data_IF_173433781551
#
_entry.id   IF_173433781551
#
_cell.length_a   1.000
_cell.length_b   1.000
_cell.length_c   1.000
_cell.angle_alpha   90.00
_cell.angle_beta   90.00
_cell.angle_gamma   90.00
#
_symmetry.space_group_name_H-M   'P 1'
#
loop_
_entity.id
_entity.type
_entity.pdbx_description
1 polymer ?
#
# COMPACT_ATOMS: atom_id res chain seq x y z
N UNK A 1 -63.21 5.16 30.70
CA UNK A 1 -62.16 3.98 29.81
C UNK A 1 -61.00 4.28 29.49
N UNK A 2 -60.06 3.82 30.11
CA UNK A 2 -58.45 4.72 29.62
C UNK A 2 -57.62 4.34 28.49
N UNK A 3 -57.64 5.27 27.69
CA UNK A 3 -56.34 4.59 26.30
C UNK A 3 -55.32 4.50 26.90
N UNK A 4 -54.24 4.08 27.47
CA UNK A 4 -52.73 4.09 27.39
C UNK A 4 -52.11 4.52 26.06
N UNK A 5 -51.47 5.30 25.94
CA UNK A 5 -51.10 5.74 24.70
C UNK A 5 -49.44 5.13 25.37
N UNK A 6 -48.88 4.26 24.56
CA UNK A 6 -47.53 3.21 24.70
C UNK A 6 -46.89 4.56 23.76
N UNK A 7 -45.99 5.12 24.45
CA UNK A 7 -44.59 5.75 23.96
C UNK A 7 -43.53 4.83 24.00
N UNK A 8 -43.22 4.52 23.01
CA UNK A 8 -42.10 3.65 22.14
C UNK A 8 -40.39 4.74 22.43
N UNK A 9 -40.06 4.73 23.47
CA UNK A 9 -38.98 5.35 22.98
C UNK A 9 -37.82 4.82 22.31
N UNK A 10 -37.90 5.89 21.28
CA UNK A 10 -36.55 5.91 20.31
C UNK A 10 -35.22 5.92 21.41
N UNK A 11 -34.24 4.89 21.59
CA UNK A 11 -32.99 5.07 21.94
C UNK A 11 -31.92 5.57 21.30
N UNK A 12 -31.96 6.66 20.61
CA UNK A 12 -30.94 7.48 20.12
C UNK A 12 -29.51 6.81 20.69
N UNK A 13 -29.33 6.14 20.03
CA UNK A 13 -27.73 5.19 20.36
C UNK A 13 -27.24 6.19 19.45
N UNK A 14 -26.60 7.05 19.84
CA UNK A 14 -26.00 8.47 18.84
C UNK A 14 -24.33 7.82 19.58
N UNK A 15 -23.46 6.44 19.20
CA UNK A 15 -22.57 5.94 19.83
C UNK A 15 -21.84 7.46 18.60
N UNK A 16 -21.06 7.75 19.44
CA UNK A 16 -19.98 8.79 18.57
C UNK A 16 -19.06 7.49 18.24
N UNK A 17 -19.06 6.83 17.56
CA UNK A 17 -17.83 5.61 16.91
C UNK A 17 -16.78 6.54 16.64
N UNK A 18 -15.40 6.57 17.68
CA UNK A 18 -14.54 7.72 17.20
C UNK A 18 -13.84 7.13 15.94
N UNK A 19 -13.96 7.43 15.01
CA UNK A 19 -13.15 7.38 13.52
C UNK A 19 -11.69 6.91 13.67
N UNK A 20 -11.58 5.72 13.19
CA UNK A 20 -10.42 5.24 13.59
C UNK A 20 -9.52 5.95 12.03
N UNK A 21 -9.62 6.05 11.06
CA UNK A 21 -8.83 6.89 10.23
C UNK A 21 -8.66 8.05 10.36
N UNK A 22 -7.66 8.08 9.60
CA UNK A 22 -6.54 9.34 9.70
C UNK A 22 -5.90 9.72 9.06
N UNK A 23 -5.06 10.95 8.92
CA UNK A 23 -3.88 11.30 8.17
C UNK A 23 -2.50 11.31 8.93
N UNK A 24 -1.68 10.66 8.35
CA UNK A 24 0.27 10.23 8.59
C UNK A 24 0.83 11.43 8.44
N UNK A 25 1.18 12.11 8.69
CA UNK A 25 2.34 13.70 8.12
C UNK A 25 3.43 13.13 8.37
N UNK A 26 4.30 13.31 7.55
CA UNK A 26 5.61 13.25 8.13
C UNK A 26 6.59 13.38 6.78
N UNK A 27 7.60 12.40 6.47
CA UNK A 27 8.95 12.64 5.50
C UNK A 27 9.20 10.80 5.31
N UNK A 28 9.13 10.83 3.95
CA UNK A 28 10.35 10.04 3.35
C UNK A 28 11.77 10.13 3.35
N UNK A 29 12.17 9.25 3.40
CA UNK A 29 14.16 9.41 3.30
C UNK A 29 14.20 8.20 2.50
N UNK A 30 15.03 8.55 1.22
CA UNK A 30 15.74 7.27 0.36
C UNK A 30 17.79 7.47 0.57
N UNK A 31 18.19 6.47 0.64
CA UNK A 31 19.55 6.42 0.79
C UNK A 31 19.90 5.81 0.17
N UNK A 32 21.03 5.43 -1.06
CA UNK A 32 21.40 4.88 -1.53
C UNK A 32 22.88 4.73 -1.28
N UNK A 33 23.58 3.63 -1.02
CA UNK A 33 24.57 3.55 -0.37
C UNK A 33 25.89 2.96 -1.75
N UNK A 34 25.54 1.65 -2.65
CA UNK A 34 26.08 1.59 -3.65
C UNK A 34 25.64 1.31 -5.10
N UNK A 35 25.99 2.01 -6.15
CA UNK A 35 27.61 1.90 -6.08
C UNK A 35 27.80 3.38 -5.69
N UNK A 36 27.41 4.74 -5.76
CA UNK A 36 27.24 5.56 -5.50
C UNK A 36 26.28 6.54 -4.58
N UNK A 37 26.69 6.83 -3.75
CA UNK A 37 26.26 7.40 -2.31
C UNK A 37 25.19 8.64 -2.98
N UNK A 38 24.52 8.09 -2.70
CA UNK A 38 23.11 9.13 -3.17
C UNK A 38 21.83 9.23 -1.98
N UNK A 39 21.82 10.59 -1.23
CA UNK A 39 20.26 10.61 -0.17
C UNK A 39 19.56 11.91 -0.59
N UNK A 40 18.27 11.70 0.05
CA UNK A 40 17.43 12.51 0.05
C UNK A 40 16.00 12.53 0.65
N UNK A 41 15.43 13.69 1.64
CA UNK A 41 14.31 13.41 2.18
C UNK A 41 13.05 14.83 1.79
N UNK A 42 11.85 14.33 1.22
CA UNK A 42 10.98 14.99 1.45
C UNK A 42 9.76 14.86 1.72
N UNK A 43 8.77 15.71 2.47
CA UNK A 43 7.62 15.71 2.94
C UNK A 43 6.86 14.71 2.13
N UNK A 44 5.73 13.97 2.99
CA UNK A 44 4.77 13.18 3.04
C UNK A 44 3.57 13.19 3.59
N UNK A 45 2.45 12.69 3.09
CA UNK A 45 1.53 12.55 3.73
C UNK A 45 0.82 11.34 3.32
N UNK A 46 0.29 10.99 4.15
CA UNK A 46 -0.49 9.43 3.57
C UNK A 46 -2.17 9.60 4.26
N UNK A 47 -3.32 8.47 3.68
CA UNK A 47 -4.49 8.41 3.97
C UNK A 47 -4.48 7.47 4.94
N UNK A 48 -4.60 7.54 5.93
CA UNK A 48 -5.05 5.76 7.00
C UNK A 48 -5.97 6.12 6.79
N UNK A 49 -7.00 4.84 6.07
CA UNK A 49 -8.85 4.61 5.71
C UNK A 49 -8.46 3.39 6.75
N UNK A 50 -9.46 2.82 7.18
CA UNK A 50 -10.22 1.65 7.71
C UNK A 50 -11.32 2.10 7.00
N UNK A 51 -11.16 0.67 6.15
CA UNK A 51 -11.96 0.24 5.06
C UNK A 51 -13.58 -0.29 5.29
N UNK A 52 -13.48 -0.39 6.31
CA UNK A 52 -15.14 -0.46 7.13
C UNK A 52 -15.25 0.92 7.19
N UNK A 53 -15.09 1.99 7.35
CA UNK A 53 -15.02 3.58 7.51
C UNK A 53 -15.66 3.82 6.70
N UNK A 54 -15.09 3.22 5.20
CA UNK A 54 -15.44 4.19 4.12
C UNK A 54 -17.05 5.31 3.56
N UNK A 55 -17.93 4.00 3.67
CA UNK A 55 -19.11 4.88 4.07
C UNK A 55 -19.64 5.70 5.10
N UNK A 56 -18.82 5.77 6.50
CA UNK A 56 -19.02 6.34 7.28
C UNK A 56 -18.55 7.98 6.76
N UNK A 57 -17.06 7.96 6.15
CA UNK A 57 -16.28 9.12 5.62
C UNK A 57 -17.10 9.83 5.15
N UNK A 58 -17.36 9.11 4.04
CA UNK A 58 -18.13 10.08 2.58
C UNK A 58 -19.56 10.73 2.99
N UNK A 59 -19.98 9.99 4.18
CA UNK A 59 -21.41 10.76 4.43
C UNK A 59 -20.92 11.60 5.41
N UNK A 60 -19.92 11.89 6.06
CA UNK A 60 -19.43 13.04 7.51
C UNK A 60 -18.87 13.68 6.84
N UNK A 61 -17.88 13.80 5.55
CA UNK A 61 -16.93 14.56 4.86
C UNK A 61 -17.25 14.97 3.13
N UNK A 62 -18.17 16.16 3.17
CA UNK A 62 -18.08 16.47 1.53
C UNK A 62 -16.49 16.61 0.60
N UNK A 63 -15.53 16.76 0.86
CA UNK A 63 -14.38 16.41 0.67
C UNK A 63 -13.80 14.89 0.05
N UNK A 64 -14.27 13.81 1.10
CA UNK A 64 -13.84 12.82 0.78
C UNK A 64 -15.00 12.14 -0.06
N UNK A 65 -14.96 11.26 -0.98
CA UNK A 65 -16.03 10.17 -1.69
C UNK A 65 -15.01 8.99 -2.16
N UNK A 66 -15.74 7.86 -2.49
CA UNK A 66 -15.65 6.69 -3.09
C UNK A 66 -16.40 6.53 -4.03
N UNK A 67 -17.36 7.53 -4.08
CA UNK A 67 -18.87 7.13 -5.27
C UNK A 67 -18.78 8.55 -6.35
N UNK A 68 -18.62 9.53 -5.97
CA UNK A 68 -18.96 10.65 -6.48
C UNK A 68 -17.54 11.35 -6.61
N UNK A 69 -17.55 12.69 -7.37
CA UNK A 69 -16.44 13.69 -7.51
C UNK A 69 -15.90 14.29 -6.26
N UNK A 70 -15.29 14.36 -5.68
CA UNK A 70 -14.49 14.83 -4.19
C UNK A 70 -12.95 15.15 -4.43
N UNK A 71 -12.41 16.49 -3.36
CA UNK A 71 -11.10 16.61 -3.34
C UNK A 71 -10.35 15.52 -3.27
N UNK A 72 -10.67 14.32 -2.20
CA UNK A 72 -10.13 13.24 -2.39
C UNK A 72 -11.21 12.17 -2.75
N UNK A 73 -10.76 11.09 -3.58
CA UNK A 73 -11.57 10.25 -3.76
C UNK A 73 -10.38 8.85 -3.62
N UNK A 74 -11.07 7.59 -3.22
CA UNK A 74 -11.21 6.56 -3.05
C UNK A 74 -11.56 5.75 -4.50
N UNK A 75 -10.80 5.24 -5.28
CA UNK A 75 -11.38 4.78 -6.21
C UNK A 75 -10.94 3.25 -6.32
N UNK A 76 -11.63 2.30 -6.80
CA UNK A 76 -11.33 0.67 -6.21
C UNK A 76 -10.13 0.42 -7.44
N UNK A 77 -10.36 0.88 -8.86
CA UNK A 77 -8.98 0.95 -9.85
C UNK A 77 -8.15 1.19 -9.59
N UNK A 78 -7.60 2.13 -8.42
CA UNK A 78 -6.52 2.52 -8.61
C UNK A 78 -5.37 1.94 -7.60
N UNK A 79 -5.78 0.38 -7.22
CA UNK A 79 -5.23 -0.72 -5.98
C UNK A 79 -5.67 -1.72 -6.68
N UNK A 80 -4.59 -2.84 -6.59
CA UNK A 80 -4.18 -3.88 -7.15
C UNK A 80 -4.61 -4.22 -8.85
N UNK A 81 -3.79 -2.95 -9.14
CA UNK A 81 -4.61 -2.82 -10.85
C UNK A 81 -4.50 -4.51 -11.49
N UNK A 82 -2.81 -4.87 -11.29
CA UNK A 82 -2.14 -5.66 -11.76
C UNK A 82 -2.34 -6.93 -11.30
N UNK A 83 -3.15 -7.00 -10.20
CA UNK A 83 -3.16 -8.21 -9.46
C UNK A 83 -4.60 -9.15 -10.17
N UNK A 84 -4.54 -10.04 -10.96
CA UNK A 84 -5.76 -10.91 -11.39
C UNK A 84 -6.18 -11.60 -10.48
N UNK A 85 -6.75 -10.99 -9.08
CA UNK A 85 -7.36 -12.46 -8.29
C UNK A 85 -8.84 -11.71 -8.57
N UNK A 86 -9.82 -12.63 -8.53
CA UNK A 86 -11.29 -12.50 -8.54
C UNK A 86 -11.93 -11.85 -7.03
N UNK A 87 -12.85 -11.17 -7.73
CA UNK A 87 -13.58 -10.96 -6.35
C UNK A 87 -15.20 -10.82 -6.84
N UNK A 88 -16.10 -11.57 -5.88
CA UNK A 88 -17.23 -11.57 -6.13
C UNK A 88 -17.90 -10.51 -5.42
N UNK A 89 -17.53 -9.51 -4.86
CA UNK A 89 -17.89 -7.94 -4.39
C UNK A 89 -17.76 -7.27 -5.08
N UNK A 90 -18.93 -6.37 -5.81
CA UNK A 90 -18.87 -5.33 -6.13
C UNK A 90 -18.49 -4.22 -5.54
N UNK A 91 -17.76 -3.32 -6.91
CA UNK A 91 -16.73 -2.39 -6.57
C UNK A 91 -17.83 -1.10 -6.36
N UNK A 92 -19.01 -0.77 -6.37
CA UNK A 92 -20.37 -0.08 -5.93
C UNK A 92 -19.98 -0.01 -4.24
N UNK A 93 -19.69 -1.00 -3.56
CA UNK A 93 -19.34 -0.98 -2.05
C UNK A 93 -16.86 -1.07 -2.55
N UNK A 94 -16.83 0.42 -2.63
CA UNK A 94 -15.24 0.33 -2.46
C UNK A 94 -14.74 -0.12 -1.42
N UNK A 95 -15.22 0.32 0.15
CA UNK A 95 -14.30 -0.28 0.92
C UNK A 95 -14.41 -1.09 1.07
N UNK A 96 -15.71 -2.67 1.54
CA UNK A 96 -15.32 -3.62 0.95
C UNK A 96 -14.72 -4.44 0.36
N UNK A 97 -14.97 -3.97 -1.33
CA UNK A 97 -13.96 -4.35 -2.26
C UNK A 97 -12.47 -5.01 -1.92
N UNK A 98 -12.23 -3.05 -1.73
CA UNK A 98 -10.64 -3.51 -1.48
C UNK A 98 -10.51 -4.46 0.00
N UNK A 99 -11.30 -4.03 0.59
CA UNK A 99 -10.79 -5.17 1.75
C UNK A 99 -10.99 -6.67 1.69
N UNK A 100 -11.77 -6.78 1.24
CA UNK A 100 -11.72 -8.32 0.32
C UNK A 100 -10.76 -8.96 -0.60
N UNK A 101 -10.74 -7.68 -1.45
CA UNK A 101 -9.14 -7.85 -2.36
C UNK A 101 -7.79 -8.09 -1.97
N UNK A 102 -7.81 -6.84 -0.13
CA UNK A 102 -6.20 -7.25 0.06
C UNK A 102 -6.16 -8.67 1.04
N UNK A 103 -7.34 -9.00 1.40
CA UNK A 103 -7.51 -10.30 2.06
C UNK A 103 -7.00 -11.61 0.78
N UNK A 104 -7.84 -11.48 0.19
CA UNK A 104 -7.58 -12.55 -1.41
C UNK A 104 -6.13 -12.37 -2.05
N UNK A 105 -5.53 -11.25 -1.45
CA UNK A 105 -4.38 -11.61 -1.96
C UNK A 105 -2.95 -11.68 -0.89
N UNK A 106 -3.37 -11.20 0.39
CA UNK A 106 -2.68 -12.11 1.35
C UNK A 106 -2.89 -13.92 1.50
N UNK A 107 -3.59 -13.75 1.16
CA UNK A 107 -4.33 -15.48 1.25
C UNK A 107 -3.22 -15.90 0.14
N UNK A 108 -3.55 -15.46 -1.20
CA UNK A 108 -2.64 -16.37 -2.42
C UNK A 108 -1.14 -16.09 -2.18
N UNK A 109 -0.51 -15.37 -1.17
CA UNK A 109 1.06 -15.23 -0.77
C UNK A 109 1.15 -16.40 0.38
N UNK A 110 0.23 -16.86 0.99
CA UNK A 110 0.65 -17.97 2.05
C UNK A 110 0.12 -17.16 3.50
N UNK A 111 -0.79 -16.23 3.32
CA UNK A 111 -0.88 -15.84 4.64
C UNK A 111 -2.29 -16.58 5.53
N UNK A 112 -2.16 -16.52 6.76
CA UNK A 112 -3.61 -17.43 7.37
C UNK A 112 -4.26 -16.16 7.43
N UNK A 113 -5.45 -16.43 6.57
CA UNK A 113 -6.69 -15.15 6.73
C UNK A 113 -7.37 -15.39 7.14
N UNK A 114 -7.74 -16.09 7.93
CA UNK A 114 -8.90 -16.72 8.53
C UNK A 114 -9.39 -16.23 9.67
N UNK A 115 -8.53 -15.37 10.62
CA UNK A 115 -8.58 -14.59 11.79
C UNK A 115 -8.76 -13.49 11.81
N UNK A 116 -8.46 -13.00 9.88
CA UNK A 116 -8.70 -11.28 9.73
C UNK A 116 -9.98 -10.89 9.55
N UNK A 117 -10.16 -9.87 10.28
CA UNK A 117 -11.16 -9.35 10.36
C UNK A 117 -11.93 -7.69 9.87
N UNK A 118 -10.65 -7.01 10.03
CA UNK A 118 -10.13 -5.82 9.54
C UNK A 118 -8.84 -5.77 8.55
N UNK A 119 -9.41 -4.41 7.73
CA UNK A 119 -8.37 -3.91 6.75
C UNK A 119 -8.28 -2.74 7.06
N UNK A 120 -7.17 -1.63 7.70
CA UNK A 120 -6.72 -0.47 7.04
C UNK A 120 -5.73 -0.30 5.36
N UNK A 121 -6.02 0.18 5.50
CA UNK A 121 -4.59 0.95 3.86
C UNK A 121 -4.68 2.52 4.57
N UNK A 122 -3.18 2.50 4.27
CA UNK A 122 -2.44 3.46 4.58
C UNK A 122 -1.30 3.93 3.04
N UNK A 123 -2.32 4.84 2.10
CA UNK A 123 -2.12 5.18 1.14
C UNK A 123 -2.23 6.67 0.64
N UNK A 124 -1.77 6.51 -0.67
CA UNK A 124 -2.18 7.71 -1.56
C UNK A 124 -3.56 7.60 -2.19
N UNK A 125 -4.37 8.99 -1.90
CA UNK A 125 -5.73 9.09 -2.29
C UNK A 125 -5.84 9.74 -3.91
N UNK A 126 -6.44 9.43 -4.75
CA UNK A 126 -6.98 10.78 -5.63
C UNK A 126 -7.17 11.96 -5.33
N UNK A 127 -5.92 13.22 -5.35
CA UNK A 127 -6.69 14.54 -5.10
C UNK A 127 -7.11 15.27 -6.24
N UNK A 128 -7.81 15.87 -6.68
CA UNK A 128 -8.64 16.30 -7.38
C UNK A 128 -8.69 15.69 -8.48
N UNK A 129 -8.89 14.46 -8.86
CA UNK A 129 -8.52 13.61 -9.79
C UNK A 129 -7.63 12.89 -10.27
N UNK A 130 -6.38 13.50 -9.94
CA UNK A 130 -5.04 13.13 -10.10
C UNK A 130 -4.63 12.17 -9.08
N UNK A 131 -4.16 10.81 -9.45
CA UNK A 131 -3.53 10.21 -8.49
C UNK A 131 -1.81 9.32 -9.18
N UNK A 132 -1.41 9.19 -8.21
CA UNK A 132 -0.31 8.61 -8.35
C UNK A 132 0.34 8.33 -6.92
N UNK A 133 0.73 7.10 -6.79
CA UNK A 133 1.11 6.42 -5.38
C UNK A 133 2.17 5.01 -5.49
N UNK A 134 3.64 5.63 -5.30
CA UNK A 134 4.79 4.54 -5.64
C UNK A 134 4.62 2.94 -4.54
N UNK A 135 3.27 3.26 -3.73
CA UNK A 135 3.44 2.39 -2.12
C UNK A 135 2.12 2.47 -2.13
N UNK A 136 1.34 1.47 -1.90
CA UNK A 136 0.66 1.63 -0.87
C UNK A 136 0.13 0.31 0.23
N UNK A 137 0.10 0.85 1.45
CA UNK A 137 0.27 -0.24 2.53
C UNK A 137 -1.16 -0.67 3.00
N UNK A 138 -1.19 -1.78 3.07
CA UNK A 138 -2.72 -2.12 3.49
C UNK A 138 -2.37 -3.35 4.59
N UNK A 139 -2.61 -2.90 5.88
CA UNK A 139 -2.68 -3.66 7.19
C UNK A 139 -3.71 -4.59 7.43
N UNK A 140 -3.77 -5.67 7.81
CA UNK A 140 -4.50 -6.80 7.79
C UNK A 140 -4.64 -7.47 9.53
N UNK A 141 -5.83 -6.90 9.99
CA UNK A 141 -5.78 -6.53 11.54
C UNK A 141 -6.81 -8.02 11.94
N UNK A 142 -5.75 -8.58 13.44
CA UNK A 142 -6.57 -9.86 13.59
C UNK A 142 -7.17 -8.99 15.39
N UNK A 143 -8.22 -8.79 15.26
CA UNK A 143 -8.82 -7.60 16.17
C UNK A 143 -8.10 -6.48 16.45
N UNK A 144 -7.67 -5.95 16.86
CA UNK A 144 -6.87 -4.60 17.14
C UNK A 144 -5.34 -5.06 16.61
N UNK A 145 -4.80 -6.07 16.66
CA UNK A 145 -3.49 -6.36 16.07
C UNK A 145 -2.99 -6.63 14.60
N UNK A 146 -2.50 -5.44 13.94
CA UNK A 146 -1.82 -6.17 12.88
C UNK A 146 -0.96 -7.24 12.85
N UNK A 147 -1.76 -8.15 11.94
CA UNK A 147 -0.78 -9.30 11.63
C UNK A 147 0.45 -9.30 10.20
N UNK A 148 -0.69 -8.86 10.14
CA UNK A 148 0.33 -9.06 8.40
C UNK A 148 -0.28 -7.63 7.38
N UNK A 149 1.08 -7.37 7.04
CA UNK A 149 0.96 -6.05 5.76
C UNK A 149 1.03 -6.40 4.33
N UNK A 150 0.11 -6.13 3.56
CA UNK A 150 0.26 -6.45 1.86
C UNK A 150 0.96 -4.87 1.54
N UNK A 151 1.95 -5.21 1.10
CA UNK A 151 2.82 -3.67 0.33
C UNK A 151 2.40 -3.89 -1.17
N UNK A 152 1.67 -3.00 -1.56
CA UNK A 152 1.85 -3.02 -3.65
C UNK A 152 2.47 -1.64 -3.56
N UNK A 153 3.42 -2.09 -4.32
CA UNK A 153 4.46 -1.23 -4.45
C UNK A 153 4.70 -1.06 -6.36
N UNK A 154 4.93 -0.12 -6.69
CA UNK A 154 4.10 0.47 -8.50
C UNK A 154 6.07 0.76 -9.11
N UNK A 155 6.13 0.62 -9.95
CA UNK A 155 7.11 1.28 -10.49
C UNK A 155 7.37 2.45 -11.92
N UNK A 156 7.98 3.52 -11.75
CA UNK A 156 7.92 4.46 -12.31
C UNK A 156 8.97 4.08 -13.41
N UNK A 157 9.22 4.03 -14.85
CA UNK A 157 8.06 4.85 -15.51
C UNK A 157 7.24 3.71 -16.24
N UNK A 158 7.40 2.09 -15.73
CA UNK A 158 6.41 1.16 -16.54
C UNK A 158 5.08 1.01 -15.87
N UNK A 159 4.79 1.71 -15.02
CA UNK A 159 3.35 1.52 -14.45
C UNK A 159 2.80 0.42 -14.29
N UNK A 160 3.54 -0.38 -13.66
CA UNK A 160 3.49 -1.74 -13.37
C UNK A 160 3.68 -1.86 -11.65
N UNK A 161 2.51 -2.72 -11.10
CA UNK A 161 2.69 -2.92 -9.82
C UNK A 161 2.80 -4.89 -9.21
N UNK A 162 3.16 -4.60 -8.10
CA UNK A 162 3.61 -5.73 -7.43
C UNK A 162 3.20 -5.58 -5.79
N UNK A 163 2.57 -7.36 -5.15
CA UNK A 163 2.31 -7.05 -4.31
C UNK A 163 3.37 -8.11 -2.81
N UNK A 164 3.68 -7.48 -1.76
CA UNK A 164 4.62 -8.43 -1.30
C UNK A 164 3.88 -8.23 0.31
N UNK A 165 4.17 -9.76 0.40
CA UNK A 165 3.36 -10.16 1.83
C UNK A 165 4.49 -9.87 3.36
N UNK A 166 4.20 -9.14 3.91
CA UNK A 166 5.04 -9.45 5.36
C UNK A 166 4.52 -9.61 6.49
N UNK A 167 4.50 -10.33 7.29
CA UNK A 167 4.06 -11.01 8.32
C UNK A 167 4.87 -9.79 9.65
N UNK A 168 3.93 -9.25 10.57
CA UNK A 168 4.20 -8.71 11.39
C UNK A 168 4.54 -9.21 12.59
N UNK A 169 4.06 -10.18 12.81
CA UNK A 169 4.70 -11.14 14.48
C UNK A 169 6.12 -11.67 13.90
N UNK A 170 6.59 -12.21 12.79
CA UNK A 170 7.60 -13.01 12.71
C UNK A 170 8.15 -12.49 11.31
N UNK A 171 8.68 -11.01 11.22
CA UNK A 171 9.27 -10.66 9.83
C UNK A 171 10.46 -11.21 8.70
N UNK A 172 10.27 -11.98 8.05
CA UNK A 172 11.34 -12.56 7.16
C UNK A 172 11.71 -11.68 5.86
N UNK A 173 13.17 -11.47 5.68
CA UNK A 173 13.30 -11.24 4.67
C UNK A 173 12.71 -11.53 2.87
N UNK A 174 12.44 -11.13 2.45
CA UNK A 174 11.60 -11.31 0.98
C UNK A 174 12.20 -11.38 -0.06
N UNK A 175 12.25 -11.93 -0.69
CA UNK A 175 13.04 -12.07 -2.03
C UNK A 175 12.38 -10.67 -3.00
N UNK A 176 13.15 -9.58 -3.76
CA UNK A 176 12.84 -9.05 -5.12
C UNK A 176 12.64 -9.63 -6.30
N UNK A 177 10.92 -9.50 -6.34
CA UNK A 177 10.81 -10.32 -6.98
C UNK A 177 10.01 -9.13 -8.60
N UNK A 178 10.38 -7.86 -8.15
CA UNK A 178 10.00 -6.64 -8.72
C UNK A 178 10.52 -5.52 -9.18
N UNK A 179 10.98 -5.43 -10.32
CA UNK A 179 11.88 -4.78 -10.48
C UNK A 179 11.23 -2.86 -10.55
N UNK A 180 11.80 -2.07 -9.27
CA UNK A 180 10.93 -1.21 -8.59
C UNK A 180 11.65 0.28 -9.65
N UNK A 181 12.74 0.09 -9.58
CA UNK A 181 13.84 1.67 -10.15
C UNK A 181 14.56 0.79 -11.28
N UNK A 182 15.05 1.73 -12.60
CA UNK A 182 15.64 1.64 -13.46
C UNK A 182 17.08 1.49 -13.18
N UNK A 183 17.66 1.74 -11.60
CA UNK A 183 19.05 2.21 -11.30
C UNK A 183 19.04 0.93 -10.20
N UNK A 184 17.90 -0.11 -10.26
CA UNK A 184 18.04 -1.22 -9.19
C UNK A 184 18.08 -2.35 -10.04
N UNK A 185 18.97 -3.32 -9.77
CA UNK A 185 18.59 -4.89 -10.24
C UNK A 185 17.98 -5.91 -9.62
N UNK A 186 17.46 -6.87 -9.90
CA UNK A 186 16.43 -7.63 -9.10
C UNK A 186 17.04 -8.82 -8.24
N UNK A 187 18.01 -8.88 -8.47
CA UNK A 187 19.33 -9.97 -7.49
C UNK A 187 19.69 -9.40 -6.42
N UNK A 188 18.39 -9.58 -5.14
CA UNK A 188 18.33 -8.88 -4.07
C UNK A 188 17.30 -9.29 -3.10
N UNK A 189 17.64 -8.69 -1.77
CA UNK A 189 16.32 -9.37 -0.82
C UNK A 189 15.68 -7.52 -0.28
N UNK A 190 14.67 -8.02 0.16
CA UNK A 190 14.09 -6.71 0.89
C UNK A 190 13.72 -7.07 2.39
N UNK A 191 14.39 -6.28 3.01
CA UNK A 191 14.33 -6.75 4.73
C UNK A 191 13.32 -5.63 4.96
N UNK A 192 12.59 -5.56 5.90
CA UNK A 192 11.33 -4.99 6.01
C UNK A 192 11.36 -4.77 7.51
N UNK A 193 10.81 -3.51 8.19
CA UNK A 193 10.53 -2.94 9.39
C UNK A 193 9.80 -2.19 9.22
N UNK A 194 8.46 -2.36 10.13
CA UNK A 194 7.22 -1.78 10.11
C UNK A 194 6.67 -2.21 11.67
N UNK A 195 6.79 -0.31 12.00
CA UNK A 195 5.66 0.36 13.22
C UNK A 195 4.62 0.31 12.63
N UNK A 196 3.53 -0.54 13.19
CA UNK A 196 1.81 -0.06 12.72
C UNK A 196 1.52 1.30 12.97
N UNK A 197 0.43 1.49 12.03
CA UNK A 197 0.46 3.09 12.24
C UNK A 197 -0.87 2.92 13.44
N UNK A 198 0.24 3.57 14.75
CA UNK A 198 -0.70 4.25 15.98
C UNK A 198 -0.20 5.92 16.32
N UNK A 199 -0.31 6.43 16.69
CA UNK A 199 0.33 7.69 16.97
C UNK A 199 1.42 7.76 15.93
N UNK A 200 2.19 6.97 16.18
CA UNK A 200 3.17 7.10 14.93
C UNK A 200 3.38 5.79 13.60
N UNK A 201 3.71 6.12 13.09
CA UNK A 201 4.19 4.97 12.16
C UNK A 201 5.60 5.38 11.67
N UNK A 202 6.57 3.95 11.14
CA UNK A 202 7.71 3.98 11.03
C UNK A 202 7.85 2.82 10.02
N UNK A 203 8.05 2.80 8.50
CA UNK A 203 8.28 1.91 8.03
C UNK A 203 9.66 2.15 7.20
N UNK A 204 10.85 1.00 7.16
CA UNK A 204 11.84 1.19 6.77
C UNK A 204 11.72 -0.47 5.76
N UNK A 205 12.40 0.14 4.42
CA UNK A 205 12.45 -1.33 3.41
C UNK A 205 14.40 -1.04 2.99
N UNK A 206 14.75 -1.92 2.96
CA UNK A 206 16.07 -2.26 3.05
C UNK A 206 16.57 -2.95 1.65
N UNK A 207 17.19 -2.71 0.78
CA UNK A 207 17.56 -3.34 0.09
C UNK A 207 19.09 -4.26 -0.13
N UNK A 208 19.48 -5.24 0.27
CA UNK A 208 20.51 -6.73 0.58
C UNK A 208 20.69 -6.74 -0.63
N UNK A 209 22.17 -7.37 -0.92
CA UNK A 209 22.88 -8.43 -1.48
C UNK A 209 23.35 -9.43 -0.82
N UNK A 210 24.89 -8.77 -1.45
CA UNK A 210 26.35 -9.08 -0.04
C UNK A 210 26.05 -8.36 0.83
N UNK A 211 25.43 -7.17 0.55
CA UNK A 211 25.76 -5.75 1.33
C UNK A 211 24.74 -4.85 1.27
N UNK A 212 24.49 -4.05 2.45
CA UNK A 212 23.41 -3.11 2.07
C UNK A 212 23.63 -2.27 0.61
N UNK A 213 22.16 -1.76 -0.11
CA UNK A 213 22.36 -1.12 -0.90
C UNK A 213 21.91 0.32 -0.90
N UNK A 214 20.36 0.13 -0.41
CA UNK A 214 19.68 1.17 -0.41
C UNK A 214 18.84 0.93 0.94
N UNK A 215 17.95 1.84 1.37
CA UNK A 215 17.40 2.37 2.19
C UNK A 215 15.91 3.26 1.78
N UNK A 216 14.73 2.71 1.94
CA UNK A 216 13.79 3.71 1.89
C UNK A 216 13.07 3.68 3.16
N UNK A 217 12.58 4.62 3.65
CA UNK A 217 11.69 4.55 4.90
C UNK A 217 10.91 6.05 5.04
N UNK A 218 9.54 5.81 5.65
CA UNK A 218 8.51 6.76 5.79
C UNK A 218 8.38 6.88 7.53
N UNK A 219 8.65 7.50 8.03
CA UNK A 219 8.35 8.21 9.18
C UNK A 219 7.28 9.38 9.76
N UNK A 220 5.99 8.72 10.47
CA UNK A 220 4.94 9.41 10.26
C UNK A 220 4.61 10.02 11.42
N UNK A 221 3.48 11.12 11.90
CA UNK A 221 2.85 11.29 12.88
C UNK A 221 1.36 10.99 12.45
N UNK A 222 0.68 10.62 13.60
CA UNK A 222 -1.01 10.84 13.08
C UNK A 222 -1.26 11.81 13.76
N UNK A 223 -2.33 11.95 12.53
CA UNK A 223 -3.19 13.49 12.76
C UNK A 223 -4.68 12.91 12.55
N UNK A 224 -5.81 13.31 13.65
CA UNK A 224 -6.92 12.62 13.72
C UNK A 224 -7.76 13.68 12.04
N UNK A 225 -8.58 13.23 11.40
CA UNK A 225 -9.86 13.90 11.18
C UNK A 225 -10.75 14.69 11.08
N UNK A 226 -9.89 16.06 11.12
CA UNK A 226 -10.82 17.04 11.36
C UNK A 226 -11.00 18.29 10.40
N UNK A 227 -12.19 18.76 9.76
CA UNK A 227 -11.94 19.94 8.74
C UNK A 227 -11.76 21.14 8.65
N UNK A 228 -10.76 21.41 9.43
CA UNK A 228 -9.67 22.13 9.96
C UNK A 228 -8.55 22.06 9.04
N UNK A 229 -8.25 21.13 9.78
CA UNK A 229 -6.62 19.90 9.50
C UNK A 229 -6.67 19.65 7.70
N UNK A 230 -7.95 19.46 7.44
CA UNK A 230 -7.57 19.32 6.06
C UNK A 230 -7.29 19.99 5.08
N UNK A 231 -7.83 21.69 5.45
CA UNK A 231 -8.13 22.62 4.64
C UNK A 231 -6.35 23.05 4.99
N UNK A 232 -5.74 22.64 5.93
CA UNK A 232 -4.16 22.77 5.81
C UNK A 232 -3.43 22.13 4.99
N UNK A 233 -4.03 20.63 4.96
CA UNK A 233 -3.33 19.34 4.19
C UNK A 233 -3.33 20.06 2.91
N UNK A 234 -5.01 20.67 1.70
CA UNK A 234 -5.10 20.92 0.97
C UNK A 234 -4.29 22.20 0.49
N UNK A 235 -3.82 23.27 1.56
CA UNK A 235 -3.08 24.35 0.92
C UNK A 235 -1.32 23.77 1.31
N UNK A 236 -1.08 23.32 1.33
CA UNK A 236 0.24 22.69 1.82
C UNK A 236 0.87 21.89 1.01
N UNK A 237 -0.54 21.12 0.39
CA UNK A 237 0.21 19.58 -0.90
C UNK A 237 -1.03 19.62 -1.53
N UNK A 238 -1.26 20.68 -2.27
CA UNK A 238 -2.63 20.82 -3.35
C UNK A 238 -2.82 20.31 -4.34
N UNK A 239 -1.58 19.43 -4.80
CA UNK A 239 -1.45 17.98 -5.74
C UNK A 239 -0.65 17.33 -5.14
N UNK A 240 -0.57 16.57 -3.63
CA UNK A 240 0.59 15.62 -3.62
C UNK A 240 1.19 14.36 -4.86
N UNK A 241 0.33 14.15 -5.57
CA UNK A 241 0.62 12.91 -6.66
C UNK A 241 1.85 13.74 -7.52
N UNK A 242 1.28 14.95 -7.70
CA UNK A 242 2.58 15.64 -8.98
C UNK A 242 3.70 16.20 -8.07
N UNK A 243 3.75 16.51 -6.90
CA UNK A 243 5.27 16.41 -5.83
C UNK A 243 5.31 15.24 -5.98
N UNK A 244 4.92 14.29 -5.48
CA UNK A 244 5.61 13.01 -5.79
C UNK A 244 6.55 12.86 -7.05
N UNK A 245 5.83 12.95 -8.56
CA UNK A 245 6.15 12.53 -9.49
C UNK A 245 7.24 13.59 -10.10
N UNK A 246 7.24 15.08 -9.66
CA UNK A 246 8.12 15.45 -10.03
C UNK A 246 9.92 15.45 -8.81
N UNK A 247 9.46 15.12 -7.58
CA UNK A 247 9.86 14.63 -7.03
C UNK A 247 11.09 13.23 -7.37
N UNK A 248 10.19 11.99 -7.78
CA UNK A 248 10.88 11.30 -8.48
C UNK A 248 12.18 11.70 -10.07
N UNK A 249 11.14 12.42 -10.73
CA UNK A 249 12.42 12.40 -12.14
C UNK A 249 13.32 13.63 -11.85
N UNK A 250 13.15 14.64 -10.92
CA UNK A 250 14.08 14.96 -10.26
C UNK A 250 15.40 14.27 -10.19
N UNK A 251 14.92 13.60 -8.66
CA UNK A 251 16.17 12.27 -8.34
C UNK A 251 16.66 11.50 -9.62
N UNK A 252 15.64 10.89 -10.33
CA UNK A 252 16.26 10.07 -11.59
C UNK A 252 17.43 10.99 -12.59
N UNK A 253 16.87 12.19 -12.62
CA UNK A 253 17.80 13.32 -13.44
C UNK A 253 19.46 13.02 -12.85
N UNK A 254 19.28 13.59 -11.87
CA UNK A 254 20.43 13.51 -10.45
C UNK A 254 21.12 12.56 -10.45
N UNK A 255 20.89 11.26 -10.24
CA UNK A 255 21.30 9.57 -10.40
C UNK A 255 21.69 9.74 -12.03
N UNK A 256 20.94 10.13 -12.80
CA UNK A 256 22.00 10.16 -14.34
C UNK A 256 23.23 10.88 -14.72
N UNK A 257 22.87 11.98 -13.77
CA UNK A 257 24.33 12.90 -14.24
C UNK A 257 25.43 12.74 -13.42
N UNK A 258 25.06 11.92 -12.40
CA UNK A 258 26.14 11.18 -10.98
C UNK A 258 26.62 9.98 -12.09
N UNK A 259 26.30 9.84 -13.17
CA UNK A 259 26.34 8.39 -14.02
C UNK A 259 25.97 7.11 -13.63
N UNK A 260 24.96 7.00 -12.97
CA UNK A 260 24.78 5.42 -12.59
C UNK A 260 23.70 5.26 -13.54
N UNK A 261 24.04 3.52 -13.90
CA UNK A 261 23.78 3.01 -15.16
C UNK A 261 21.94 2.74 -14.58
N UNK A 262 21.16 3.38 -15.94
CA UNK A 262 20.40 2.52 -16.20
C UNK A 262 19.83 0.88 -16.69
N UNK A 263 19.32 0.51 -15.78
CA UNK A 263 18.76 -1.31 -16.22
C UNK A 263 17.74 -1.11 -16.90
N UNK A 264 17.35 -1.45 -18.07
CA UNK A 264 16.59 -1.76 -18.38
C UNK A 264 15.54 -2.66 -17.41
N UNK A 265 13.61 -2.67 -17.85
CA UNK A 265 12.79 -3.21 -17.18
C UNK A 265 13.24 -4.81 -17.29
N UNK A 266 13.46 -5.77 -15.86
CA UNK A 266 13.46 -7.19 -16.22
C UNK A 266 12.44 -7.54 -15.66
N UNK A 267 11.75 -8.66 -15.67
CA UNK A 267 10.97 -9.71 -15.09
C UNK A 267 11.65 -11.29 -14.70
N UNK A 268 11.62 -11.60 -14.01
CA UNK A 268 12.19 -12.82 -13.52
C UNK A 268 11.66 -13.83 -14.15
N UNK A 269 12.46 -14.70 -15.23
CA UNK A 269 12.00 -15.99 -15.36
C UNK A 269 11.42 -16.66 -15.04
N UNK A 270 10.05 -16.75 -14.32
CA UNK A 270 9.87 -18.31 -13.57
C UNK A 270 10.17 -19.85 -14.30
N UNK A 271 11.35 -20.12 -14.55
CA UNK A 271 11.89 -21.38 -14.69
C UNK A 271 10.25 -22.23 -14.49
N UNK A 272 8.98 -22.62 -15.21
CA UNK A 272 8.81 -23.93 -15.12
C UNK A 272 9.65 -24.88 -14.83
N UNK A 273 9.63 -26.17 -13.81
CA UNK A 273 10.44 -27.24 -13.69
C UNK A 273 10.13 -27.90 -15.18
N UNK A 274 11.31 -27.82 -15.84
CA UNK A 274 10.75 -28.79 -16.90
C UNK A 274 11.17 -30.27 -16.24
N UNK A 275 9.81 -31.53 -16.24
CA UNK A 275 10.11 -32.55 -16.33
C UNK A 275 10.95 -33.08 -17.17
N UNK A 276 12.05 -33.45 -16.82
CA UNK A 276 12.62 -35.19 -17.30
C UNK A 276 12.02 -36.17 -17.46
N UNK A 277 11.38 -35.97 -19.13
CA UNK A 277 11.14 -37.15 -19.34
C UNK A 277 12.25 -38.51 -19.73
N UNK A 278 12.64 -39.08 -18.88
CA UNK A 278 13.76 -40.16 -18.68
C UNK A 278 13.27 -41.39 -19.85
N UNK A 279 13.43 -41.16 -21.48
CA UNK A 279 13.20 -42.30 -21.99
C UNK A 279 13.53 -43.69 -21.41
N UNK A 280 13.06 -44.87 -21.30
CA UNK A 280 13.77 -45.73 -21.17
C UNK A 280 14.81 -46.55 -21.68
N UNK A 281 15.81 -46.69 -21.84
CA UNK A 281 16.45 -47.26 -22.67
C UNK A 281 16.05 -48.69 -22.88
N UNK A 282 15.35 -49.27 -24.19
CA UNK A 282 15.50 -50.53 -24.44
C UNK A 282 16.31 -51.40 -25.14
N UNK A 283 17.83 -51.50 -25.02
CA UNK A 283 18.46 -52.61 -25.61
C UNK A 283 18.16 -53.85 -25.83
N UNK A 284 17.30 -54.51 -26.63
CA UNK A 284 17.32 -55.69 -27.05
C UNK A 284 18.77 -55.97 -27.72
N UNK A 285 19.31 -57.56 -27.16
CA UNK A 285 20.05 -58.26 -27.28
C UNK A 285 19.41 -59.23 -28.23
N UNK A 286 19.90 -59.61 -29.42
CA UNK A 286 20.11 -60.54 -30.05
C UNK A 286 21.02 -60.10 -31.88
#
# INVERSE_FOLDING_TARGET
PNAHANSASVIDVSMDTAIKSAFYIGQVFHKRVFPKEHQFTYPLYMNFIDLDEVELLQHKFWWFSAKRWAPLQLKANDYFSHEQIPTTVSKANTGLFLKMRAIAIADSLGANVSPINRVCMLAQLRCFGIYFSPVNFFFLYENETAKYLVAEVSNTPWNKSHCYLIDLISPVATEKAFHVSPFMDLDMEYRWQVKEPTTRTEIFIESWREHHLFTASFCATRYNIDAKKITAVFFRWPIVSLSIVRAIYWQALRLYLKGIRYVPYQTKKTESPTLSTSKPNTKSKT
#
